data_IF_837359550220
#
_entry.id   IF_837359550220
#
_cell.length_a   1.000
_cell.length_b   1.000
_cell.length_c   1.000
_cell.angle_alpha   90.00
_cell.angle_beta   90.00
_cell.angle_gamma   90.00
#
_symmetry.space_group_name_H-M   'P 1'
#
loop_
_entity.id
_entity.type
_entity.pdbx_description
1 polymer ?
#
# COMPACT_ATOMS: atom_id res chain seq x y z
N UNK A 1 -21.75 3.67 -22.90
CA UNK A 1 -23.34 3.26 -22.43
C UNK A 1 -23.12 1.85 -22.12
N UNK A 2 -23.47 1.40 -21.37
CA UNK A 2 -23.21 -0.28 -21.32
C UNK A 2 -25.02 -0.98 -21.93
N UNK A 3 -24.53 -2.00 -22.13
CA UNK A 3 -26.07 -2.11 -23.50
C UNK A 3 -27.04 -2.10 -21.97
N UNK A 4 -28.30 -1.60 -21.92
CA UNK A 4 -29.32 -1.80 -21.31
C UNK A 4 -29.71 -2.96 -21.37
N UNK A 5 -29.44 -3.99 -22.37
CA UNK A 5 -29.91 -5.31 -22.49
C UNK A 5 -29.90 -6.48 -21.58
N UNK A 6 -29.04 -6.11 -20.56
CA UNK A 6 -28.31 -7.13 -19.42
C UNK A 6 -28.87 -6.19 -18.47
N UNK A 7 -30.79 -6.79 -18.05
CA UNK A 7 -31.07 -6.27 -16.48
C UNK A 7 -30.60 -6.88 -15.49
N UNK A 8 -29.16 -6.48 -14.95
CA UNK A 8 -28.78 -7.56 -13.76
C UNK A 8 -29.86 -6.15 -12.26
N UNK A 9 -30.05 -6.95 -11.84
CA UNK A 9 -30.57 -6.23 -9.99
C UNK A 9 -29.56 -5.81 -9.55
N UNK A 10 -29.52 -4.52 -9.36
CA UNK A 10 -29.19 -3.48 -8.18
C UNK A 10 -28.73 -4.33 -7.14
N UNK A 11 -27.75 -4.23 -6.19
CA UNK A 11 -27.99 -4.62 -4.86
C UNK A 11 -28.66 -3.67 -3.71
N UNK A 12 -29.30 -3.86 -2.93
CA UNK A 12 -30.06 -3.02 -2.24
C UNK A 12 -29.12 -2.06 -1.35
N UNK A 13 -28.00 -2.77 -0.87
CA UNK A 13 -26.89 -1.51 -0.20
C UNK A 13 -25.87 -1.99 -1.21
N UNK A 14 -24.64 -1.19 -0.60
CA UNK A 14 -23.20 -0.95 -1.88
C UNK A 14 -22.34 -2.46 -1.28
N UNK A 15 -22.13 -2.93 -2.17
CA UNK A 15 -21.33 -3.85 -2.10
C UNK A 15 -19.42 -3.03 -2.47
N UNK A 16 -19.06 -2.87 -0.92
CA UNK A 16 -17.77 -2.26 -1.04
C UNK A 16 -16.35 -2.73 -1.26
N UNK A 17 -15.46 -2.19 -2.01
CA UNK A 17 -14.07 -2.28 -2.67
C UNK A 17 -13.34 -3.24 -1.68
N UNK A 18 -13.23 -2.30 0.04
CA UNK A 18 -12.60 -2.71 1.41
C UNK A 18 -13.66 -2.02 2.03
N UNK A 19 -14.11 -2.63 3.28
CA UNK A 19 -15.04 -1.48 4.32
C UNK A 19 -14.67 -2.52 5.52
N UNK A 20 -14.54 -1.37 6.81
CA UNK A 20 -14.48 -1.91 7.94
C UNK A 20 -15.35 -2.87 8.41
N UNK A 21 -14.84 -4.01 9.12
CA UNK A 21 -15.29 -5.49 9.80
C UNK A 21 -15.47 -5.57 10.82
N UNK A 22 -16.69 -4.60 11.60
CA UNK A 22 -16.62 -5.00 13.45
C UNK A 22 -17.12 -5.94 14.04
N UNK A 23 -16.16 -6.71 14.75
CA UNK A 23 -16.90 -7.97 15.69
C UNK A 23 -17.18 -7.45 17.20
N UNK A 24 -17.33 -6.40 17.43
CA UNK A 24 -17.92 -6.25 19.07
C UNK A 24 -17.28 -5.62 20.08
N UNK A 25 -15.69 -6.34 20.13
CA UNK A 25 -14.63 -6.15 21.27
C UNK A 25 -14.20 -4.65 21.13
N UNK A 26 -14.53 -4.44 19.88
CA UNK A 26 -13.97 -3.24 19.83
C UNK A 26 -14.64 -1.89 20.28
N UNK A 27 -15.67 -2.10 20.57
CA UNK A 27 -16.68 -1.38 21.26
C UNK A 27 -16.47 -0.95 22.90
N UNK A 28 -16.13 -2.48 23.17
CA UNK A 28 -15.80 -2.67 24.47
C UNK A 28 -14.61 -1.88 24.86
N UNK A 29 -13.70 -2.01 24.44
CA UNK A 29 -12.22 -1.38 24.40
C UNK A 29 -12.34 0.35 24.41
N UNK A 30 -13.02 1.04 23.29
CA UNK A 30 -13.49 2.42 23.15
C UNK A 30 -14.51 2.87 24.40
N UNK A 31 -15.33 1.91 25.04
CA UNK A 31 -15.95 1.54 26.32
C UNK A 31 -14.96 2.03 27.50
N UNK A 32 -13.97 1.03 27.60
CA UNK A 32 -13.21 1.00 28.54
C UNK A 32 -11.96 2.54 28.85
N UNK A 33 -11.98 3.33 27.45
CA UNK A 33 -11.25 4.20 27.34
C UNK A 33 -11.88 5.27 27.78
N UNK A 34 -13.46 5.47 27.55
CA UNK A 34 -14.24 6.42 27.85
C UNK A 34 -14.48 6.53 29.61
N UNK A 35 -14.59 5.41 30.23
CA UNK A 35 -15.58 5.55 31.62
C UNK A 35 -13.79 5.72 32.52
N UNK A 36 -12.93 4.84 32.22
CA UNK A 36 -11.37 5.58 32.41
C UNK A 36 -10.79 6.92 32.57
N UNK A 37 -11.41 7.38 31.45
CA UNK A 37 -10.64 8.99 31.23
C UNK A 37 -9.54 9.04 30.56
N UNK A 38 -9.15 7.93 29.71
CA UNK A 38 -8.39 7.86 29.30
C UNK A 38 -8.43 8.05 27.32
N UNK A 39 -8.65 9.16 27.54
CA UNK A 39 -9.10 9.70 26.20
C UNK A 39 -8.00 10.40 25.11
N UNK A 40 -7.05 10.27 25.22
CA UNK A 40 -5.66 11.03 25.34
C UNK A 40 -4.88 9.64 23.97
N UNK A 41 -3.81 10.19 24.31
CA UNK A 41 -2.66 9.78 23.19
C UNK A 41 -1.85 8.65 24.20
N UNK A 42 -2.36 8.86 25.94
CA UNK A 42 -1.98 7.54 26.56
C UNK A 42 -2.82 6.31 26.89
N UNK A 43 -2.67 5.40 27.14
CA UNK A 43 -3.71 4.55 27.74
C UNK A 43 -3.49 2.80 27.49
N UNK A 44 -3.90 1.98 28.36
CA UNK A 44 -4.09 0.69 28.02
C UNK A 44 -4.00 0.30 26.34
N UNK A 45 -4.78 0.64 25.83
CA UNK A 45 -5.27 0.24 24.26
C UNK A 45 -3.98 0.46 23.13
N UNK A 46 -3.17 1.36 23.63
CA UNK A 46 -1.91 1.48 22.60
C UNK A 46 -0.83 0.81 23.11
N UNK A 47 -0.63 0.38 24.45
CA UNK A 47 -0.09 -0.77 24.92
C UNK A 47 -0.32 -1.68 24.67
N UNK A 48 -1.33 -1.77 24.64
CA UNK A 48 -1.25 -3.70 23.81
C UNK A 48 -1.53 -3.42 22.76
N UNK A 49 -1.92 -2.42 21.61
CA UNK A 49 -1.91 -2.29 20.22
C UNK A 49 -0.29 -2.36 20.02
N UNK A 50 0.78 -2.19 20.66
CA UNK A 50 2.33 -1.83 20.64
C UNK A 50 2.66 -3.09 20.81
N UNK A 51 2.29 -4.00 21.82
CA UNK A 51 2.49 -5.20 21.86
C UNK A 51 2.25 -6.87 21.01
N UNK A 52 0.48 -6.35 20.87
CA UNK A 52 0.13 -7.10 19.31
C UNK A 52 0.68 -6.79 18.24
N UNK A 53 1.42 -5.65 17.91
CA UNK A 53 1.74 -5.75 16.62
C UNK A 53 2.94 -6.44 16.84
N UNK A 54 4.20 -6.32 17.98
CA UNK A 54 5.40 -6.96 17.74
C UNK A 54 4.79 -8.71 18.04
N UNK A 55 4.00 -9.05 18.66
CA UNK A 55 3.52 -10.04 18.62
C UNK A 55 2.81 -11.36 17.30
N UNK A 56 2.17 -10.72 16.47
CA UNK A 56 2.04 -10.88 15.43
C UNK A 56 2.92 -10.30 13.77
N UNK A 57 3.62 -9.20 14.38
CA UNK A 57 4.59 -9.25 13.39
C UNK A 57 6.10 -9.56 13.53
N UNK A 58 6.16 -9.95 14.90
CA UNK A 58 7.51 -10.58 15.12
C UNK A 58 8.83 -9.74 15.28
N UNK A 59 8.66 -8.07 15.25
CA UNK A 59 9.83 -7.43 15.08
C UNK A 59 9.86 -7.02 16.81
N UNK A 60 10.90 -6.38 17.64
CA UNK A 60 11.35 -6.11 19.04
C UNK A 60 10.61 -5.09 19.57
N UNK A 61 10.27 -4.15 18.76
CA UNK A 61 9.34 -2.63 18.88
C UNK A 61 8.28 -2.20 17.91
N UNK A 62 7.00 -1.87 18.58
CA UNK A 62 6.65 -1.01 17.61
C UNK A 62 5.88 0.15 18.59
N UNK A 63 5.74 1.42 17.48
CA UNK A 63 5.01 2.66 17.79
C UNK A 63 3.61 3.02 17.44
N UNK A 64 2.49 3.11 18.02
CA UNK A 64 1.42 3.24 17.34
C UNK A 64 1.53 4.20 17.46
N UNK A 65 0.97 5.02 15.81
CA UNK A 65 1.12 6.19 15.18
C UNK A 65 -0.05 6.31 15.20
N UNK A 66 -0.70 7.79 14.69
CA UNK A 66 -2.29 8.43 14.02
C UNK A 66 -2.23 7.96 12.82
N UNK A 67 -1.45 7.80 11.86
CA UNK A 67 -1.53 6.86 10.48
C UNK A 67 -0.37 6.02 9.75
N UNK A 68 -0.55 5.16 9.21
CA UNK A 68 1.06 4.51 8.19
C UNK A 68 1.83 5.71 7.87
N UNK A 69 0.93 6.76 6.98
CA UNK A 69 1.62 8.20 6.88
C UNK A 69 2.78 8.56 7.59
N UNK A 70 2.23 8.88 9.28
CA UNK A 70 2.89 9.30 9.64
C UNK A 70 4.01 8.56 10.54
N UNK A 71 3.87 7.11 10.56
CA UNK A 71 4.96 6.29 10.29
C UNK A 71 5.53 6.15 9.18
N UNK A 72 5.51 6.61 8.17
CA UNK A 72 6.64 6.24 6.82
C UNK A 72 6.96 7.52 6.96
N UNK A 73 6.78 8.33 7.55
CA UNK A 73 7.24 9.81 7.64
C UNK A 73 8.45 9.96 8.28
N UNK A 74 8.37 9.14 9.85
CA UNK A 74 9.37 9.35 10.60
C UNK A 74 10.26 7.83 10.32
N UNK A 75 10.00 7.16 9.26
CA UNK A 75 11.05 6.27 9.11
C UNK A 75 12.38 6.62 8.07
N UNK A 76 11.61 7.64 7.22
CA UNK A 76 12.13 8.13 6.57
C UNK A 76 12.97 9.31 6.66
N UNK A 77 12.68 9.88 7.91
CA UNK A 77 13.54 10.73 8.95
C UNK A 77 14.52 10.14 9.62
N UNK A 78 14.33 8.96 9.90
CA UNK A 78 15.54 8.46 10.89
C UNK A 78 16.22 7.92 9.68
N UNK A 79 15.51 7.27 8.63
CA UNK A 79 17.50 6.96 7.67
C UNK A 79 17.83 8.08 7.30
N UNK A 80 16.61 8.85 6.53
CA UNK A 80 17.67 10.19 6.34
C UNK A 80 18.98 10.72 7.34
N UNK A 81 18.91 10.81 8.40
CA UNK A 81 19.49 11.02 9.70
C UNK A 81 20.69 10.02 9.83
N UNK A 82 20.50 8.57 10.10
CA UNK A 82 21.28 7.38 10.26
C UNK A 82 22.53 7.65 8.36
N UNK A 83 21.69 7.68 6.82
CA UNK A 83 22.41 7.74 6.21
C UNK A 83 23.43 9.52 5.60
N UNK A 84 22.85 10.56 5.75
CA UNK A 84 23.29 11.48 5.88
C UNK A 84 23.54 12.74 6.77
N UNK A 85 23.34 12.07 8.10
CA UNK A 85 23.13 13.01 9.70
C UNK A 85 22.21 14.04 10.11
N UNK A 86 22.53 14.27 11.29
CA UNK A 86 21.32 15.18 11.32
C UNK A 86 21.14 16.63 10.69
N UNK A 87 19.90 17.12 10.58
CA UNK A 87 19.72 18.03 9.61
C UNK A 87 19.66 19.71 10.73
N UNK A 88 19.98 20.34 9.88
CA UNK A 88 19.85 21.88 10.61
C UNK A 88 18.19 21.92 10.80
N UNK A 89 17.76 22.86 11.88
CA UNK A 89 16.54 23.03 12.16
C UNK A 89 15.72 23.88 11.20
N UNK A 90 15.27 23.07 11.04
CA UNK A 90 14.06 24.06 9.74
C UNK A 90 14.14 23.39 8.24
N UNK A 91 15.08 22.35 8.22
CA UNK A 91 15.71 21.36 6.96
C UNK A 91 15.55 20.31 7.08
N UNK A 92 14.79 19.40 6.10
CA UNK A 92 14.36 17.97 6.11
C UNK A 92 15.73 16.86 6.10
N UNK A 93 15.82 15.82 6.87
CA UNK A 93 16.70 14.64 6.85
C UNK A 93 17.53 14.11 5.28
N UNK A 94 16.77 14.49 4.19
CA UNK A 94 16.50 13.91 2.59
C UNK A 94 16.62 15.39 1.68
N UNK A 95 16.92 16.92 2.39
CA UNK A 95 17.05 17.91 1.91
C UNK A 95 18.82 17.67 0.47
N UNK A 96 17.90 17.28 -0.52
CA UNK A 96 18.68 17.32 -2.05
C UNK A 96 19.43 16.09 -1.75
N UNK A 97 18.65 15.26 -1.57
CA UNK A 97 19.26 13.79 -1.28
C UNK A 97 17.80 12.82 -2.39
N UNK A 98 18.04 11.51 -3.05
CA UNK A 98 17.58 11.08 -3.43
C UNK A 98 17.53 9.53 -2.97
N UNK A 99 15.88 8.76 -3.14
CA UNK A 99 15.48 7.83 -2.32
C UNK A 99 15.05 6.88 -3.57
N UNK A 100 15.14 5.75 -3.76
CA UNK A 100 14.55 4.82 -4.11
C UNK A 100 13.28 4.18 -3.65
N UNK A 101 12.32 4.83 -4.36
CA UNK A 101 11.28 4.37 -4.06
C UNK A 101 10.41 3.13 -5.11
N UNK A 102 9.14 2.35 -4.68
CA UNK A 102 8.37 1.58 -5.56
C UNK A 102 7.12 2.79 -6.20
N UNK A 103 7.53 2.48 -7.63
CA UNK A 103 6.62 3.27 -8.87
C UNK A 103 4.77 2.76 -8.58
N UNK A 104 4.74 1.47 -8.55
CA UNK A 104 3.21 1.18 -8.19
C UNK A 104 3.35 1.18 -6.64
N UNK A 105 2.29 1.91 -6.07
CA UNK A 105 2.33 2.43 -4.57
C UNK A 105 1.26 3.13 -4.43
N UNK A 106 0.47 3.55 -3.25
CA UNK A 106 0.03 4.29 -2.78
C UNK A 106 0.91 5.30 -2.68
N UNK A 107 0.48 6.97 -2.36
CA UNK A 107 1.52 7.99 -2.75
C UNK A 107 1.84 8.42 -1.19
N UNK A 108 1.39 7.84 -0.30
CA UNK A 108 1.53 7.73 0.91
C UNK A 108 3.11 7.63 1.07
N UNK A 109 3.25 6.33 0.65
CA UNK A 109 5.20 5.39 0.27
C UNK A 109 5.56 6.48 -0.01
N UNK A 110 5.85 7.44 -1.29
CA UNK A 110 6.60 8.60 -1.44
C UNK A 110 6.36 10.08 -0.96
N UNK A 111 5.00 10.51 -0.40
CA UNK A 111 4.89 11.84 -0.11
C UNK A 111 6.13 11.99 1.27
N UNK A 112 6.58 11.20 2.26
CA UNK A 112 7.40 11.64 3.07
C UNK A 112 8.96 11.75 3.08
N UNK A 113 9.33 11.16 1.63
CA UNK A 113 10.29 11.26 1.09
C UNK A 113 10.39 13.44 0.88
N UNK A 114 9.11 13.54 0.15
CA UNK A 114 9.20 14.95 -0.34
C UNK A 114 9.27 15.76 1.15
N UNK A 115 8.51 15.35 2.17
CA UNK A 115 8.61 16.29 4.04
C UNK A 115 9.25 16.27 3.81
N UNK A 116 10.39 15.50 3.98
CA UNK A 116 11.99 15.56 3.88
C UNK A 116 12.79 16.26 3.25
N UNK A 117 12.14 16.80 2.24
CA UNK A 117 12.73 17.77 0.98
C UNK A 117 13.72 16.75 0.00
N UNK A 118 13.10 15.39 0.46
CA UNK A 118 14.21 14.54 -0.60
C UNK A 118 13.67 14.42 -2.39
N UNK A 119 14.26 13.76 -3.26
CA UNK A 119 13.86 13.62 -4.76
C UNK A 119 13.42 12.17 -4.70
N UNK A 120 12.07 11.98 -5.04
CA UNK A 120 12.00 10.65 -5.29
C UNK A 120 12.49 9.93 -6.45
N UNK A 121 13.16 8.66 -6.79
CA UNK A 121 13.14 8.05 -8.08
C UNK A 121 12.67 6.93 -8.01
N UNK A 122 11.76 6.66 -8.71
CA UNK A 122 10.62 5.42 -9.27
C UNK A 122 11.11 4.86 -9.55
N UNK A 123 10.92 3.38 -9.52
CA UNK A 123 12.19 2.11 -10.11
C UNK A 123 10.54 1.26 -10.66
N UNK A 124 10.36 0.77 -11.43
CA UNK A 124 9.77 0.12 -12.35
C UNK A 124 9.33 -0.82 -11.39
N UNK A 125 8.09 -1.64 -12.22
CA UNK A 125 7.70 -2.95 -10.86
C UNK A 125 7.58 -4.04 -12.35
N UNK A 126 7.29 -5.19 -11.75
CA UNK A 126 7.64 -6.13 -12.24
C UNK A 126 6.08 -6.98 -12.21
N UNK A 127 5.97 -8.25 -13.66
CA UNK A 127 5.10 -8.78 -13.63
C UNK A 127 4.39 -10.17 -13.23
N UNK A 128 5.55 -10.48 -12.04
CA UNK A 128 5.36 -11.93 -11.28
C UNK A 128 4.78 -11.26 -10.06
N UNK A 129 4.74 -10.33 -9.52
CA UNK A 129 4.10 -9.66 -8.02
C UNK A 129 3.16 -8.70 -8.33
N UNK A 130 3.85 -7.67 -9.37
CA UNK A 130 3.37 -6.35 -9.01
C UNK A 130 3.88 -5.24 -8.30
N UNK A 131 5.25 -6.11 -7.76
CA UNK A 131 6.22 -4.81 -6.75
C UNK A 131 7.14 -4.45 -7.79
N UNK A 132 8.18 -4.27 -6.67
CA UNK A 132 9.60 -3.20 -7.35
C UNK A 132 10.27 -4.07 -7.93
N UNK A 133 10.69 -3.85 -9.59
CA UNK A 133 11.61 -4.92 -10.18
C UNK A 133 13.00 -4.75 -9.69
N UNK A 134 13.62 -5.95 -9.31
CA UNK A 134 15.08 -6.11 -8.97
C UNK A 134 16.01 -5.48 -9.84
N UNK A 135 15.63 -5.64 -11.44
CA UNK A 135 17.02 -5.21 -11.84
C UNK A 135 16.66 -3.89 -12.66
N UNK A 136 15.31 -3.17 -12.45
CA UNK A 136 15.53 -2.06 -12.15
C UNK A 136 15.89 -1.37 -10.96
N UNK A 137 16.06 -2.26 -10.32
CA UNK A 137 16.88 -1.35 -8.59
C UNK A 137 17.96 -1.32 -8.94
N UNK A 138 19.04 -2.71 -9.71
CA UNK A 138 20.36 -2.45 -9.66
C UNK A 138 20.20 -1.70 -10.46
N UNK A 139 19.89 -1.31 -11.71
CA UNK A 139 20.20 -0.03 -12.54
C UNK A 139 19.60 1.09 -12.11
N UNK A 140 18.82 1.56 -10.97
CA UNK A 140 18.84 2.57 -10.40
C UNK A 140 20.42 3.27 -9.85
N UNK A 141 21.29 2.03 -9.06
CA UNK A 141 22.05 2.12 -8.61
C UNK A 141 23.38 2.54 -9.33
N UNK A 142 23.32 1.75 -10.84
CA UNK A 142 24.33 2.18 -11.38
C UNK A 142 23.94 3.54 -12.14
N UNK A 143 22.84 3.92 -12.21
CA UNK A 143 23.00 5.84 -12.68
C UNK A 143 22.85 6.50 -11.00
N UNK A 144 23.03 6.12 -10.00
CA UNK A 144 23.00 7.23 -9.28
C UNK A 144 22.93 6.17 -7.86
N UNK A 145 24.60 6.08 -7.35
CA UNK A 145 25.27 5.37 -7.14
C UNK A 145 25.50 6.12 -5.74
N UNK A 146 25.28 7.02 -5.15
CA UNK A 146 25.10 8.04 -4.14
C UNK A 146 23.53 7.60 -3.01
N UNK A 147 23.27 6.92 -3.83
CA UNK A 147 21.32 6.73 -2.92
C UNK A 147 21.67 5.78 -1.81
N UNK A 148 21.18 5.98 -0.90
CA UNK A 148 21.49 5.41 0.29
C UNK A 148 20.24 4.89 1.20
N UNK A 149 19.12 4.87 0.43
CA UNK A 149 17.74 4.82 1.29
C UNK A 149 16.93 4.01 -0.26
N UNK A 150 16.03 3.07 0.00
CA UNK A 150 15.10 2.26 -0.87
C UNK A 150 13.83 2.25 0.18
N UNK A 151 12.82 2.80 -0.50
CA UNK A 151 11.36 2.38 -0.03
C UNK A 151 10.74 1.33 -0.35
N UNK A 152 10.25 0.35 -0.18
CA UNK A 152 9.36 -0.91 -0.99
C UNK A 152 8.29 -0.44 -0.50
N UNK A 153 7.36 -1.04 -1.32
CA UNK A 153 5.84 -1.39 -0.57
C UNK A 153 5.32 -2.61 -1.28
N UNK A 154 4.20 -3.17 -0.62
CA UNK A 154 3.62 -4.53 -1.00
C UNK A 154 2.79 -4.61 -1.51
N UNK A 155 2.34 -4.60 -2.63
CA UNK A 155 1.32 -4.39 -3.50
C UNK A 155 0.01 -4.88 -3.38
N UNK A 156 -1.25 -4.36 -3.41
CA UNK A 156 -2.67 -5.20 -2.87
C UNK A 156 -2.07 -6.61 -1.62
N UNK A 157 -1.36 -6.50 -1.07
CA UNK A 157 -0.68 -7.67 -0.12
C UNK A 157 -0.17 -8.77 -0.66
N UNK A 158 0.12 -8.53 -1.68
CA UNK A 158 1.22 -9.31 -1.96
C UNK A 158 2.67 -8.79 -1.68
N UNK A 159 3.56 -10.16 -1.00
CA UNK A 159 4.99 -9.65 -1.27
C UNK A 159 6.08 -9.55 -2.47
N UNK A 160 6.63 -8.52 -2.37
CA UNK A 160 7.56 -8.47 -3.80
C UNK A 160 8.60 -9.49 -3.48
N UNK A 161 9.96 -9.44 -4.70
CA UNK A 161 10.93 -10.47 -4.51
C UNK A 161 11.87 -9.90 -3.56
N UNK A 162 11.93 -10.64 -2.09
CA UNK A 162 12.52 -9.31 -1.02
C UNK A 162 13.71 -9.79 -1.16
N UNK A 163 14.32 -11.21 -1.11
CA UNK A 163 15.48 -11.97 -0.97
C UNK A 163 16.03 -10.91 -2.31
N UNK A 164 15.93 -10.93 -3.22
CA UNK A 164 16.43 -10.04 -4.54
C UNK A 164 16.72 -8.45 -4.26
N UNK A 165 15.78 -8.32 -3.82
CA UNK A 165 15.64 -6.68 -3.36
C UNK A 165 16.64 -6.65 -2.08
N UNK A 166 16.66 -7.01 -1.52
CA UNK A 166 17.85 -6.94 -0.10
C UNK A 166 19.10 -7.26 -0.35
N UNK A 167 18.81 -8.54 -1.22
CA UNK A 167 20.64 -9.01 -2.02
C UNK A 167 21.18 -7.53 -2.85
N UNK A 168 20.53 -6.84 -2.92
CA UNK A 168 20.92 -5.64 -3.70
C UNK A 168 21.00 -4.26 -2.93
N UNK A 169 19.78 -4.33 -1.68
CA UNK A 169 19.92 -3.26 -1.41
C UNK A 169 21.69 -3.47 -0.49
N UNK A 170 21.82 -4.51 0.14
CA UNK A 170 23.17 -4.50 0.84
C UNK A 170 24.09 -4.80 0.44
N UNK A 171 23.82 -5.15 -0.88
CA UNK A 171 25.51 -4.73 -1.55
C UNK A 171 25.82 -3.14 -2.22
N UNK A 172 24.58 -2.69 -1.99
CA UNK A 172 24.90 -0.93 -2.53
C UNK A 172 25.44 -0.16 -0.71
N UNK A 173 24.70 -1.50 0.22
CA UNK A 173 25.31 -0.61 1.81
C UNK A 173 23.94 0.25 1.67
N UNK A 174 22.79 0.43 0.96
CA UNK A 174 21.96 1.38 1.40
C UNK A 174 20.66 0.79 2.57
N UNK A 175 19.65 1.45 3.40
CA UNK A 175 19.40 1.30 3.95
C UNK A 175 17.40 1.17 3.49
N UNK A 176 16.94 -0.17 3.77
CA UNK A 176 15.75 -0.57 3.04
C UNK A 176 14.68 -0.11 4.49
N UNK A 177 13.49 0.71 3.94
CA UNK A 177 12.59 1.24 4.93
C UNK A 177 11.22 0.22 4.07
N UNK A 178 10.54 -0.22 4.90
CA UNK A 178 9.36 -1.12 4.04
C UNK A 178 8.04 -0.66 4.39
N UNK A 179 7.46 -0.27 3.29
CA UNK A 179 6.05 -0.30 3.36
C UNK A 179 4.74 -1.03 3.68
N UNK A 180 4.84 -2.10 4.58
CA UNK A 180 3.53 -3.07 5.07
C UNK A 180 2.33 -2.52 5.29
N UNK A 181 2.37 -1.35 4.73
CA UNK A 181 0.88 -0.69 5.20
C UNK A 181 -0.96 -2.03 4.21
N UNK A 182 -0.18 -2.53 3.26
CA UNK A 182 -1.10 -3.61 3.14
C UNK A 182 -1.02 -5.18 2.69
N UNK A 183 0.00 -5.48 3.61
CA UNK A 183 0.79 -6.80 3.46
C UNK A 183 0.23 -6.87 5.01
N UNK A 184 -0.28 -6.27 6.37
CA UNK A 184 -0.11 -6.78 7.49
C UNK A 184 -0.83 -8.50 7.53
N UNK A 185 -0.21 -9.53 8.13
CA UNK A 185 -0.66 -11.30 7.92
C UNK A 185 -0.11 -11.95 6.39
N UNK A 186 0.69 -10.94 5.86
CA UNK A 186 1.81 -11.93 4.58
C UNK A 186 2.77 -12.21 5.24
N UNK A 187 3.41 -13.44 4.39
CA UNK A 187 4.92 -13.10 4.70
C UNK A 187 5.79 -13.63 3.13
N UNK A 188 6.92 -13.50 3.54
CA UNK A 188 7.88 -14.27 2.67
C UNK A 188 8.97 -15.04 2.80
N UNK A 189 8.55 -16.81 2.66
CA UNK A 189 9.73 -17.38 3.38
C UNK A 189 9.34 -17.74 4.78
N UNK A 190 8.11 -17.94 5.20
CA UNK A 190 7.62 -17.68 6.35
C UNK A 190 7.70 -16.32 7.64
N UNK A 191 8.35 -15.62 7.10
CA UNK A 191 8.86 -14.00 7.52
C UNK A 191 7.62 -13.23 7.32
N UNK A 192 7.17 -12.92 8.55
CA UNK A 192 6.19 -11.75 8.32
C UNK A 192 6.84 -10.02 7.49
N UNK A 193 5.90 -10.07 7.05
CA UNK A 193 5.97 -8.73 6.19
C UNK A 193 5.81 -7.47 7.44
N UNK A 194 6.69 -6.10 7.19
CA UNK A 194 7.26 -5.42 8.15
C UNK A 194 7.94 -5.82 8.82
N UNK A 195 9.10 -6.28 8.62
CA UNK A 195 10.30 -6.86 9.39
C UNK A 195 11.23 -7.19 8.39
N UNK A 196 11.38 -6.68 7.20
CA UNK A 196 12.46 -6.67 5.92
C UNK A 196 13.53 -5.59 5.96
N UNK A 197 12.66 -4.52 6.05
CA UNK A 197 13.24 -3.34 6.73
C UNK A 197 13.76 -3.10 7.98
N UNK A 198 14.81 -1.85 7.73
CA UNK A 198 15.38 -1.32 9.34
C UNK A 198 14.30 -0.67 10.13
N UNK A 199 13.22 0.11 9.04
CA UNK A 199 12.55 0.96 9.33
C UNK A 199 10.92 0.32 8.48
N UNK A 200 10.17 0.49 9.52
CA UNK A 200 8.89 -0.80 8.68
C UNK A 200 8.06 -0.18 8.94
N UNK A 201 6.56 -0.21 8.47
CA UNK A 201 5.36 0.42 8.50
C UNK A 201 4.01 -0.68 8.33
N UNK A 202 2.90 -0.67 9.27
CA UNK A 202 1.72 -1.27 9.11
C UNK A 202 0.77 0.04 9.36
N UNK A 203 -0.36 0.10 8.69
CA UNK A 203 -1.47 1.18 8.59
C UNK A 203 -2.79 0.38 9.26
N UNK A 204 -3.30 0.80 9.62
CA UNK A 204 -4.48 0.39 10.10
C UNK A 204 -5.92 1.53 9.85
N UNK A 205 -5.38 2.26 8.55
CA UNK A 205 -6.86 3.40 7.69
C UNK A 205 -8.04 2.03 7.60
N UNK A 206 -8.79 2.86 7.67
CA UNK A 206 -10.64 1.94 7.08
C UNK A 206 -11.10 0.49 6.35
N UNK A 207 -10.11 1.07 5.65
CA UNK A 207 -10.02 -0.15 4.42
C UNK A 207 -8.83 -1.24 4.72
N UNK A 208 -8.11 -1.23 5.52
CA UNK A 208 -7.00 -2.21 5.32
C UNK A 208 -7.38 -3.17 6.22
N UNK A 209 -6.59 -4.50 5.83
CA UNK A 209 -7.15 -5.89 6.47
C UNK A 209 -7.56 -5.92 7.68
N UNK A 210 -6.92 -4.97 9.05
CA UNK A 210 -7.61 -4.54 10.12
C UNK A 210 -7.77 -3.19 10.22
N UNK A 211 -8.33 -2.55 11.04
CA UNK A 211 -9.00 -1.18 10.83
C UNK A 211 -8.67 -1.06 12.13
N UNK A 212 -8.34 0.55 12.32
CA UNK A 212 -8.86 1.51 13.43
C UNK A 212 -9.68 2.37 13.26
N UNK A 213 -10.34 2.94 12.29
CA UNK A 213 -10.83 3.84 11.28
C UNK A 213 -9.90 4.51 10.59
N UNK A 214 -8.51 4.73 11.82
CA UNK A 214 -6.89 5.39 11.10
C UNK A 214 -5.91 4.53 12.21
N UNK A 215 -4.99 5.68 11.77
CA UNK A 215 -3.69 4.56 12.73
C UNK A 215 -2.79 3.66 11.64
N UNK A 216 -1.40 3.46 12.47
CA UNK A 216 -0.52 2.93 12.12
C UNK A 216 -0.02 2.20 12.97
N UNK A 217 1.12 1.83 12.82
CA UNK A 217 2.56 1.60 13.56
C UNK A 217 3.86 1.79 12.53
N UNK A 218 5.11 2.32 13.32
CA UNK A 218 5.93 2.04 13.23
C UNK A 218 6.83 0.90 13.79
N UNK A 219 7.87 0.13 12.93
CA UNK A 219 8.17 -0.86 13.74
C UNK A 219 9.65 -1.19 12.88
N UNK A 220 10.03 -1.94 14.31
CA UNK A 220 11.84 -1.78 14.40
C UNK A 220 12.28 -3.35 15.31
N UNK A 221 13.13 -3.62 14.78
CA UNK A 221 14.75 -4.02 15.66
C UNK A 221 15.19 -3.04 16.90
N UNK A 222 14.91 -2.16 16.32
CA UNK A 222 16.17 -0.77 16.69
C UNK A 222 15.29 -0.26 18.15
N UNK A 223 15.86 -0.48 19.08
CA UNK A 223 15.44 0.41 20.54
C UNK A 223 15.45 1.84 20.55
N UNK A 224 16.58 2.46 19.92
CA UNK A 224 16.95 3.83 19.98
C UNK A 224 16.23 4.54 19.38
N UNK A 225 16.09 3.67 17.82
CA UNK A 225 15.09 4.55 16.69
C UNK A 225 13.43 4.43 17.52
N UNK A 226 13.45 2.89 18.04
CA UNK A 226 11.42 2.96 18.68
C UNK A 226 11.59 4.45 20.05
N UNK A 227 12.21 4.39 20.10
CA UNK A 227 12.38 5.74 21.39
C UNK A 227 12.01 7.27 21.00
N UNK A 228 13.22 7.02 19.63
CA UNK A 228 13.13 8.48 18.95
C UNK A 228 11.63 8.76 18.38
N UNK A 229 11.11 7.64 17.71
CA UNK A 229 10.26 7.93 17.06
C UNK A 229 8.77 8.14 17.94
N UNK A 230 8.97 7.22 19.14
CA UNK A 230 8.17 7.55 20.14
C UNK A 230 7.87 8.96 20.81
N UNK A 231 9.28 9.90 21.12
CA UNK A 231 9.65 11.26 21.21
C UNK A 231 9.05 12.24 20.32
N UNK A 232 9.33 12.10 18.83
CA UNK A 232 9.04 12.95 17.89
C UNK A 232 7.83 12.36 17.90
N UNK A 233 6.90 11.63 18.26
CA UNK A 233 5.19 11.18 18.22
C UNK A 233 4.74 12.42 19.03
N UNK A 234 5.33 12.86 20.41
CA UNK A 234 4.72 13.79 20.71
C UNK A 234 5.25 15.21 21.41
N UNK A 235 5.55 15.67 20.26
CA UNK A 235 6.11 17.12 20.07
C UNK A 235 7.68 16.99 20.63
N UNK A 236 8.43 15.95 20.65
CA UNK A 236 9.30 15.73 21.05
C UNK A 236 10.19 16.42 22.34
N UNK A 237 9.17 16.46 23.46
CA UNK A 237 9.34 16.85 24.34
C UNK A 237 10.56 16.25 25.06
N UNK A 238 11.49 17.07 25.95
CA UNK A 238 12.21 16.35 26.62
C UNK A 238 11.83 15.81 28.19
N UNK A 239 12.63 15.21 28.90
CA UNK A 239 12.05 14.62 30.40
C UNK A 239 12.77 16.29 31.24
N UNK A 240 12.52 17.41 31.61
CA UNK A 240 12.19 18.50 32.86
C UNK A 240 10.96 18.70 33.50
N UNK A 241 11.54 19.87 34.33
CA UNK A 241 10.03 20.23 34.69
C UNK A 241 9.59 21.25 33.82
N UNK A 242 9.69 21.37 33.27
CA UNK A 242 9.20 22.31 31.99
C UNK A 242 8.93 21.84 30.71
N UNK A 243 8.04 22.15 29.69
CA UNK A 243 8.29 22.02 28.17
C UNK A 243 9.42 22.27 27.27
N UNK A 244 10.24 21.71 27.69
CA UNK A 244 11.51 22.06 26.69
C UNK A 244 11.53 21.29 25.57
N UNK A 245 12.06 21.89 24.42
CA UNK A 245 12.27 20.82 23.41
C UNK A 245 13.40 21.48 22.66
N UNK A 246 14.31 20.05 22.16
CA UNK A 246 15.39 20.28 21.42
C UNK A 246 15.57 19.74 19.95
N UNK A 247 14.68 19.28 19.68
CA UNK A 247 14.08 18.80 18.33
C UNK A 247 12.68 19.10 17.90
N UNK A 248 12.85 19.13 16.22
CA UNK A 248 11.10 18.88 16.04
C UNK A 248 10.53 18.10 15.89
N UNK A 249 9.69 18.56 16.89
CA UNK A 249 8.22 17.19 16.64
C UNK A 249 7.00 17.13 16.27
N UNK A 250 6.51 16.40 16.44
CA UNK A 250 5.12 15.90 15.43
C UNK A 250 3.97 15.65 16.17
N UNK A 251 2.41 16.13 16.60
CA UNK A 251 1.44 15.35 16.98
C UNK A 251 1.12 13.90 15.72
N UNK A 252 1.99 13.30 16.26
CA UNK A 252 1.69 11.64 15.73
C UNK A 252 1.08 10.62 16.39
N UNK A 253 0.78 10.79 17.66
CA UNK A 253 0.79 9.72 18.52
C UNK A 253 -1.10 8.79 18.30
N UNK A 254 -0.92 7.88 18.17
CA UNK A 254 -2.47 7.38 18.12
C UNK A 254 -2.96 7.43 19.52
N UNK A 255 -4.39 8.10 18.96
CA UNK A 255 -5.15 7.79 20.30
C UNK A 255 -5.67 6.66 21.10
N UNK A 256 -5.84 6.80 22.60
CA UNK A 256 -6.20 5.34 23.35
C UNK A 256 -7.35 5.04 22.68
N UNK A 257 -8.67 5.94 22.03
CA UNK A 257 -9.69 5.60 21.44
C UNK A 257 -9.99 3.87 20.43
N UNK A 258 -8.69 5.27 19.36
CA UNK A 258 -8.43 4.56 18.21
C UNK A 258 -7.89 3.24 18.17
N UNK A 259 -7.00 2.84 19.27
CA UNK A 259 -6.02 1.73 19.87
C UNK A 259 -6.84 0.82 20.27
N UNK A 260 -8.05 1.12 20.88
CA UNK A 260 -8.95 0.56 21.29
C UNK A 260 -9.58 -0.68 19.90
N UNK A 261 -10.42 0.50 19.01
CA UNK A 261 -10.37 -0.40 17.52
C UNK A 261 -9.68 -1.40 17.32
N UNK A 262 -8.37 -0.47 17.38
CA UNK A 262 -7.43 -1.68 16.44
C UNK A 262 -6.83 -2.66 17.75
N UNK A 263 -7.13 -2.83 18.80
CA UNK A 263 -6.92 -3.84 20.02
C UNK A 263 -7.88 -5.26 19.28
N UNK A 264 -9.48 -4.56 19.51
CA UNK A 264 -10.35 -5.48 19.06
C UNK A 264 -10.42 -6.36 17.65
N UNK A 265 -9.51 -5.84 16.59
CA UNK A 265 -9.28 -6.37 15.38
C UNK A 265 -8.35 -7.38 15.53
N UNK A 266 -7.37 -7.34 16.45
CA UNK A 266 -6.54 -8.24 15.53
C UNK A 266 -7.11 -10.01 15.71
N UNK A 267 -7.31 -10.50 16.79
CA UNK A 267 -8.03 -11.54 17.15
C UNK A 267 -8.51 -12.00 15.62
N UNK A 268 -8.94 -10.99 15.11
CA UNK A 268 -9.87 -11.84 13.55
C UNK A 268 -8.66 -11.59 12.45
N UNK A 269 -7.77 -10.91 12.51
CA UNK A 269 -6.87 -11.23 11.42
C UNK A 269 -6.82 -12.05 10.74
N UNK A 270 -6.66 -13.44 10.68
CA UNK A 270 -6.68 -14.80 10.22
C UNK A 270 -7.52 -15.10 9.74
N UNK A 271 -8.54 -14.01 10.37
CA UNK A 271 -10.57 -14.92 9.75
C UNK A 271 -10.23 -13.71 8.51
N UNK A 272 -9.47 -12.78 8.58
CA UNK A 272 -10.26 -11.65 7.52
C UNK A 272 -9.16 -11.92 6.25
N UNK A 273 -8.26 -12.84 6.31
CA UNK A 273 -7.23 -13.42 5.39
C UNK A 273 -8.04 -14.75 4.45
N UNK A 274 -8.57 -15.38 5.48
CA UNK A 274 -9.04 -16.32 4.85
C UNK A 274 -10.28 -16.19 4.19
N UNK A 275 -11.37 -15.18 4.34
CA UNK A 275 -12.43 -14.65 4.17
C UNK A 275 -11.40 -13.85 2.43
N UNK A 276 -10.75 -12.89 2.55
CA UNK A 276 -9.97 -12.13 1.24
C UNK A 276 -10.03 -13.63 0.77
N UNK A 277 -8.95 -14.57 0.77
CA UNK A 277 -8.42 -15.73 -0.09
C UNK A 277 -9.93 -16.60 -0.71
N UNK A 278 -10.39 -16.54 -0.18
CA UNK A 278 -11.69 -17.51 -0.72
C UNK A 278 -12.84 -16.43 -1.25
N UNK A 279 -12.51 -15.07 -1.54
CA UNK A 279 -13.26 -13.96 -2.02
C UNK A 279 -12.14 -14.00 -3.97
N UNK A 280 -10.89 -14.25 -3.56
CA UNK A 280 -9.54 -14.30 -4.88
C UNK A 280 -9.79 -15.42 -5.46
N UNK A 281 -10.12 -16.81 -4.68
CA UNK A 281 -10.06 -17.86 -5.66
C UNK A 281 -11.81 -17.64 -6.19
N UNK A 282 -12.62 -17.54 -5.34
CA UNK A 282 -13.76 -17.23 -6.20
C UNK A 282 -13.72 -16.44 -7.39
N UNK A 283 -13.32 -15.72 -7.43
CA UNK A 283 -12.97 -14.85 -8.66
C UNK A 283 -12.26 -15.93 -9.63
N UNK A 284 -11.03 -16.09 -9.67
CA UNK A 284 -10.48 -16.96 -10.21
C UNK A 284 -11.31 -18.14 -11.14
N UNK A 285 -11.94 -18.57 -10.50
CA UNK A 285 -12.51 -19.77 -10.89
C UNK A 285 -13.96 -18.95 -11.72
N UNK A 286 -14.96 -18.27 -11.56
CA UNK A 286 -15.48 -17.70 -11.64
C UNK A 286 -15.68 -17.13 -13.14
N UNK A 287 -13.98 -16.49 -13.10
CA UNK A 287 -13.62 -15.96 -14.57
C UNK A 287 -13.12 -16.83 -15.56
N UNK A 288 -13.05 -17.58 -15.00
CA UNK A 288 -12.11 -18.69 -16.09
C UNK A 288 -12.52 -18.86 -17.57
N UNK A 289 -11.98 -18.87 -18.92
CA UNK A 289 -12.31 -19.15 -19.99
C UNK A 289 -12.13 -17.63 -20.45
N UNK A 290 -12.54 -16.41 -19.79
CA UNK A 290 -12.29 -15.13 -20.17
C UNK A 290 -10.87 -14.71 -20.30
N UNK A 291 -10.45 -14.09 -21.23
CA UNK A 291 -9.25 -13.19 -21.34
C UNK A 291 -8.60 -12.50 -20.37
N UNK A 292 -8.72 -13.01 -19.28
CA UNK A 292 -8.79 -12.12 -18.17
C UNK A 292 -7.35 -13.17 -17.26
N UNK A 293 -6.57 -12.57 -16.24
CA UNK A 293 -5.87 -13.02 -15.06
C UNK A 293 -6.08 -12.21 -14.06
N UNK A 294 -6.21 -13.11 -12.63
CA UNK A 294 -5.96 -12.10 -11.03
C UNK A 294 -4.65 -12.02 -10.98
N UNK A 295 -4.34 -10.72 -9.96
CA UNK A 295 -3.28 -10.49 -10.06
C UNK A 295 -1.93 -11.48 -9.39
N UNK A 296 -1.18 -11.67 -9.95
CA UNK A 296 -0.03 -12.68 -9.61
C UNK A 296 0.48 -12.24 -8.38
N UNK A 297 0.77 -13.42 -7.91
CA UNK A 297 1.59 -13.85 -6.53
C UNK A 297 2.43 -15.27 -6.41
N UNK A 298 3.59 -15.01 -5.88
CA UNK A 298 4.99 -15.99 -6.22
C UNK A 298 4.25 -16.78 -4.77
N UNK A 299 3.24 -17.93 -4.79
CA UNK A 299 3.16 -18.81 -3.85
C UNK A 299 4.14 -19.57 -3.35
N UNK A 300 5.12 -19.83 -4.11
CA UNK A 300 6.43 -20.56 -3.80
C UNK A 300 6.80 -20.17 -3.01
N UNK A 301 7.09 -18.74 -2.58
CA UNK A 301 8.30 -18.32 -1.63
C UNK A 301 7.06 -16.90 -0.78
N UNK A 302 6.16 -16.93 -1.12
CA UNK A 302 5.14 -15.96 -0.44
C UNK A 302 3.39 -17.08 0.29
N UNK A 303 3.14 -16.30 1.48
CA UNK A 303 1.72 -16.18 1.76
C UNK A 303 1.19 -14.95 1.61
N UNK A 304 0.06 -14.37 0.70
CA UNK A 304 -0.18 -13.37 0.50
C UNK A 304 -1.54 -13.02 1.23
N UNK A 305 -1.43 -12.02 1.80
CA UNK A 305 -3.06 -11.40 2.84
C UNK A 305 -4.52 -11.47 1.93
N UNK A 306 -4.28 -11.45 0.49
CA UNK A 306 -5.51 -11.08 -0.66
C UNK A 306 -6.32 -9.63 -0.14
N UNK A 307 -5.65 -8.77 0.28
CA UNK A 307 -5.89 -7.73 1.26
C UNK A 307 -7.53 -7.55 -0.16
N UNK A 308 -6.93 -7.18 -1.58
CA UNK A 308 -7.34 -6.88 -2.84
C UNK A 308 -7.77 -7.76 -3.80
N UNK A 309 -8.20 -8.32 -4.78
CA UNK A 309 -8.61 -8.76 -5.57
C UNK A 309 -7.89 -8.22 -6.92
N UNK A 310 -7.54 -8.74 -7.59
CA UNK A 310 -7.42 -7.37 -8.78
C UNK A 310 -7.20 -8.00 -10.36
N UNK A 311 -7.58 -7.61 -11.32
CA UNK A 311 -8.40 -8.52 -12.27
C UNK A 311 -7.24 -7.56 -13.17
N UNK A 312 -6.74 -7.95 -14.49
CA UNK A 312 -5.75 -7.61 -15.22
C UNK A 312 -6.70 -8.44 -16.97
N UNK A 313 -6.52 -7.46 -17.85
CA UNK A 313 -7.23 -8.03 -18.72
C UNK A 313 -5.74 -8.11 -20.02
N UNK A 314 -6.18 -9.23 -21.15
CA UNK A 314 -5.31 -9.78 -22.08
C UNK A 314 -5.76 -8.72 -23.13
N UNK A 315 -4.22 -8.56 -23.68
CA UNK A 315 -3.83 -7.10 -24.68
C UNK A 315 -4.64 -7.32 -25.81
N UNK A 316 -4.81 -8.23 -26.28
CA UNK A 316 -5.45 -8.87 -27.49
C UNK A 316 -6.88 -8.66 -26.99
N UNK A 317 -7.52 -8.62 -25.87
CA UNK A 317 -9.02 -8.77 -25.64
C UNK A 317 -9.06 -7.09 -24.94
N UNK A 318 -8.57 -6.20 -25.17
CA UNK A 318 -8.29 -4.93 -24.67
C UNK A 318 -9.40 -4.30 -25.66
N UNK A 319 -10.39 -3.69 -25.67
CA UNK A 319 -11.30 -2.60 -26.37
C UNK A 319 -10.32 -1.08 -26.26
N UNK A 320 -10.32 -0.76 -27.18
CA UNK A 320 -9.99 0.71 -27.35
C UNK A 320 -10.18 1.70 -26.54
N UNK A 321 -9.50 2.23 -25.58
CA UNK A 321 -9.60 3.07 -24.39
C UNK A 321 -8.46 3.97 -24.41
N UNK A 322 -8.78 5.51 -23.76
CA UNK A 322 -8.01 6.71 -23.88
C UNK A 322 -8.44 7.02 -22.53
N UNK A 323 -7.72 7.45 -21.37
CA UNK A 323 -7.15 7.90 -20.53
C UNK A 323 -6.33 9.37 -20.82
N UNK A 324 -7.08 10.42 -20.19
CA UNK A 324 -6.81 11.79 -20.08
C UNK A 324 -6.21 11.88 -18.52
N UNK A 325 -5.95 13.25 -18.38
CA UNK A 325 -6.13 13.53 -16.71
C UNK A 325 -6.71 13.24 -16.13
N UNK A 326 -7.91 13.09 -16.00
CA UNK A 326 -9.33 13.50 -15.14
C UNK A 326 -10.27 12.92 -15.96
N UNK A 327 -10.16 12.51 -16.91
CA UNK A 327 -11.20 11.66 -17.71
C UNK A 327 -11.04 10.49 -18.73
N UNK A 328 -12.17 9.59 -19.08
CA UNK A 328 -11.66 8.48 -19.90
C UNK A 328 -12.67 8.07 -21.22
N UNK A 329 -12.01 7.71 -21.85
CA UNK A 329 -13.09 7.35 -22.78
C UNK A 329 -12.80 5.92 -23.69
N UNK A 330 -13.87 5.33 -23.91
CA UNK A 330 -13.69 4.11 -24.81
C UNK A 330 -14.50 3.30 -25.66
N UNK A 331 -14.32 2.78 -26.84
CA UNK A 331 -15.12 2.37 -27.50
C UNK A 331 -15.10 0.62 -27.55
N UNK A 332 -17.12 0.38 -27.11
CA UNK A 332 -17.07 -1.08 -27.49
C UNK A 332 -16.61 -1.66 -28.61
N UNK A 333 -16.36 -2.94 -28.53
CA UNK A 333 -16.38 -4.06 -29.49
C UNK A 333 -16.56 -5.61 -28.98
N UNK A 334 -17.45 -6.05 -29.51
CA UNK A 334 -17.75 -7.36 -29.44
C UNK A 334 -16.47 -8.61 -29.24
N UNK A 335 -16.60 -9.47 -28.14
CA UNK A 335 -15.67 -10.22 -27.56
C UNK A 335 -14.33 -9.22 -26.66
N UNK A 336 -14.23 -8.51 -26.66
CA UNK A 336 -13.15 -7.35 -25.90
C UNK A 336 -13.91 -6.13 -24.75
N UNK A 337 -12.95 -6.20 -24.05
CA UNK A 337 -13.29 -4.87 -22.92
C UNK A 337 -11.92 -3.92 -22.24
N UNK A 338 -12.46 -3.02 -21.61
CA UNK A 338 -11.22 -2.33 -20.88
C UNK A 338 -12.13 -2.08 -19.39
N UNK A 339 -10.63 -2.16 -18.36
CA UNK A 339 -11.06 -1.51 -16.97
C UNK A 339 -12.08 -0.64 -16.74
N UNK A 340 -12.03 0.02 -17.91
CA UNK A 340 -13.12 1.46 -17.54
C UNK A 340 -14.84 0.53 -17.94
N UNK A 341 -14.84 0.09 -18.61
CA UNK A 341 -16.17 -0.69 -18.75
C UNK A 341 -16.86 -1.48 -17.81
N UNK A 342 -15.69 -2.09 -17.38
CA UNK A 342 -16.21 -3.48 -16.55
C UNK A 342 -16.23 -2.27 -14.75
N UNK A 343 -15.74 -1.39 -14.55
CA UNK A 343 -16.01 -0.82 -13.55
C UNK A 343 -17.10 0.27 -13.59
N UNK A 344 -17.42 0.55 -14.60
CA UNK A 344 -18.85 1.06 -15.16
C UNK A 344 -20.25 0.06 -15.36
N UNK A 345 -20.03 -1.13 -15.47
CA UNK A 345 -20.91 -2.11 -15.26
C UNK A 345 -21.03 -2.55 -13.69
N UNK A 346 -20.08 -2.79 -13.09
CA UNK A 346 -20.03 -3.28 -11.66
C UNK A 346 -20.61 -2.18 -11.21
N UNK A 347 -19.95 -1.12 -11.21
CA UNK A 347 -20.76 0.45 -10.43
C UNK A 347 -22.75 0.21 -10.93
N UNK A 348 -22.81 -0.24 -11.75
CA UNK A 348 -24.14 0.11 -12.54
C UNK A 348 -25.55 -0.67 -11.14
N UNK A 349 -24.70 -2.06 -11.03
CA UNK A 349 -25.56 -2.52 -10.02
C UNK A 349 -24.84 -2.38 -8.45
N UNK A 350 -24.52 -0.88 -8.10
CA UNK A 350 -23.82 -0.92 -7.07
C UNK A 350 -23.22 -1.45 -6.25
N UNK A 351 -21.75 -2.19 -6.61
CA UNK A 351 -20.81 -2.21 -6.42
C UNK A 351 -19.64 -1.65 -6.78
N UNK A 352 -18.57 -1.45 -5.53
CA UNK A 352 -17.34 -0.70 -6.08
C UNK A 352 -16.34 -1.57 -6.35
N UNK A 353 -15.71 -1.15 -7.90
CA UNK A 353 -14.49 -1.71 -8.15
C UNK A 353 -13.90 -0.18 -8.35
N UNK A 354 -12.14 0.08 -8.14
CA UNK A 354 -11.40 0.94 -8.73
C UNK A 354 -10.34 0.20 -9.61
N UNK A 355 -9.54 1.91 -10.49
CA UNK A 355 -8.25 1.31 -11.34
C UNK A 355 -7.85 0.49 -10.55
N UNK A 356 -6.20 0.02 -11.54
CA UNK A 356 -5.18 -0.30 -10.56
C UNK A 356 -4.59 1.19 -10.34
N UNK A 357 -4.21 1.30 -9.31
CA UNK A 357 -3.20 2.78 -8.86
C UNK A 357 -2.25 3.60 -10.22
N UNK A 358 -2.61 4.36 -10.67
CA UNK A 358 -1.65 4.98 -11.50
C UNK A 358 -0.41 5.27 -11.07
N UNK A 359 0.68 4.50 -11.65
CA UNK A 359 1.92 4.29 -11.04
C UNK A 359 2.41 5.84 -11.01
N UNK A 360 3.49 5.64 -9.67
CA UNK A 360 3.80 7.23 -9.28
C UNK A 360 4.71 8.46 -10.30
N UNK A 361 5.16 7.85 -11.23
CA UNK A 361 6.50 8.49 -12.09
C UNK A 361 5.14 9.27 -13.15
N UNK A 362 3.70 8.60 -13.10
CA UNK A 362 2.43 9.07 -14.12
C UNK A 362 1.80 10.43 -13.60
N UNK A 363 1.98 10.96 -12.27
CA UNK A 363 1.15 11.26 -11.33
C UNK A 363 1.48 12.56 -12.12
N UNK A 364 0.74 13.85 -11.99
CA UNK A 364 1.06 15.34 -12.12
C UNK A 364 2.23 15.72 -11.43
N UNK A 365 2.26 15.78 -9.83
CA UNK A 365 2.84 16.10 -9.15
C UNK A 365 4.45 15.53 -9.10
N UNK A 366 4.90 14.30 -10.06
CA UNK A 366 5.84 13.80 -9.91
C UNK A 366 6.38 13.77 -11.60
N UNK A 367 5.69 14.32 -12.42
CA UNK A 367 6.11 13.84 -13.75
C UNK A 367 7.45 14.23 -14.34
N UNK A 368 8.15 15.10 -13.28
CA UNK A 368 9.21 15.93 -13.69
C UNK A 368 10.38 14.50 -13.14
N UNK A 369 9.89 13.81 -12.02
CA UNK A 369 10.78 13.08 -11.65
C UNK A 369 11.70 11.59 -12.10
N UNK A 370 13.09 11.14 -11.47
CA UNK A 370 13.64 10.48 -12.17
C UNK A 370 12.68 8.89 -12.20
N UNK A 371 12.45 7.91 -13.04
CA UNK A 371 11.85 6.59 -13.16
C UNK A 371 12.96 5.99 -14.09
N UNK A 372 13.43 4.90 -13.80
CA UNK A 372 13.96 3.84 -13.88
C UNK A 372 13.39 2.52 -13.85
N UNK A 373 13.64 1.78 -15.48
CA UNK A 373 13.33 0.58 -15.92
C UNK A 373 14.05 -0.55 -15.78
N UNK A 374 14.12 -1.30 -15.99
CA UNK A 374 15.60 -2.72 -16.75
C UNK A 374 16.62 -2.15 -17.30
N UNK A 375 16.08 -1.82 -18.49
CA UNK A 375 17.09 -1.16 -19.49
C UNK A 375 17.64 0.31 -19.00
N UNK A 376 17.75 1.13 -18.07
CA UNK A 376 17.93 2.01 -17.35
C UNK A 376 16.85 3.47 -16.91
N UNK A 377 17.21 4.36 -17.60
CA UNK A 377 15.89 5.68 -17.75
C UNK A 377 15.10 5.25 -18.71
N UNK A 378 13.74 5.56 -17.93
CA UNK A 378 12.69 5.48 -18.68
C UNK A 378 11.63 6.56 -18.67
N UNK A 379 12.80 8.04 -18.15
CA UNK A 379 11.98 9.53 -19.22
C UNK A 379 12.66 9.43 -20.23
N UNK A 380 11.57 10.09 -21.03
CA UNK A 380 12.18 10.56 -22.68
C UNK A 380 13.11 11.81 -22.39
N UNK A 381 14.03 12.50 -23.39
CA UNK A 381 14.80 13.44 -23.42
C UNK A 381 14.00 14.55 -24.18
N UNK A 382 12.97 14.46 -24.31
CA UNK A 382 12.00 15.49 -24.73
C UNK A 382 11.23 15.97 -23.52
N UNK A 383 10.29 16.97 -23.58
CA UNK A 383 9.14 16.52 -22.63
C UNK A 383 8.06 16.06 -22.66
N UNK A 384 8.29 14.38 -23.17
CA UNK A 384 7.49 13.21 -22.87
C UNK A 384 7.71 12.70 -21.49
N UNK A 385 6.75 12.72 -20.99
CA UNK A 385 6.68 11.70 -19.65
C UNK A 385 7.84 10.48 -19.77
N UNK A 386 7.75 9.71 -20.91
CA UNK A 386 7.71 8.44 -20.97
C UNK A 386 9.26 8.02 -22.04
N UNK A 387 10.11 7.46 -22.30
CA UNK A 387 10.70 7.40 -23.72
C UNK A 387 10.31 6.72 -24.42
N UNK A 388 9.80 6.92 -25.54
CA UNK A 388 9.66 5.88 -26.94
C UNK A 388 10.48 4.36 -26.74
N UNK A 389 9.84 3.64 -26.81
CA UNK A 389 10.35 2.14 -26.77
C UNK A 389 10.97 1.54 -25.40
N UNK A 390 10.85 2.07 -24.76
CA UNK A 390 10.69 1.64 -23.22
C UNK A 390 9.54 1.12 -22.68
N UNK A 391 9.76 -0.52 -22.06
CA UNK A 391 9.16 -1.25 -21.62
C UNK A 391 9.01 -0.53 -20.13
N UNK A 392 7.27 0.09 -20.21
CA UNK A 392 7.04 0.39 -18.60
C UNK A 392 5.59 -0.66 -18.51
N UNK A 393 5.86 -1.30 -17.52
CA UNK A 393 5.47 -2.41 -16.46
C UNK A 393 4.53 -1.80 -16.21
N UNK A 394 4.62 -1.32 -15.17
CA UNK A 394 3.67 -0.24 -14.18
C UNK A 394 2.64 0.24 -14.79
N UNK A 395 2.76 1.33 -16.12
CA UNK A 395 2.08 1.97 -17.00
C UNK A 395 0.79 0.47 -17.79
N UNK A 396 1.56 -0.45 -18.18
CA UNK A 396 0.63 -1.45 -18.98
C UNK A 396 -0.14 -2.17 -17.73
N UNK A 397 0.43 -2.43 -16.45
CA UNK A 397 -0.35 -3.20 -15.50
C UNK A 397 -1.60 -1.86 -15.27
N UNK A 398 -1.61 -0.35 -15.38
CA UNK A 398 -2.26 0.47 -15.18
C UNK A 398 -3.65 0.33 -15.88
N UNK A 399 -3.21 0.51 -17.34
CA UNK A 399 -3.95 0.49 -18.27
C UNK A 399 -4.72 -0.75 -18.08
N UNK A 400 -4.76 -1.57 -17.98
CA UNK A 400 -5.82 -3.16 -18.55
C UNK A 400 -5.85 -3.48 -16.89
N UNK A 401 -5.50 -3.18 -15.78
CA UNK A 401 -5.78 -3.59 -14.87
C UNK A 401 -7.19 -2.47 -14.10
N UNK A 402 -7.81 -3.43 -13.14
CA UNK A 402 -8.74 -3.53 -12.57
C UNK A 402 -8.94 -3.82 -10.90
N UNK A 403 -9.41 -3.03 -9.48
CA UNK A 403 -9.41 -3.89 -8.16
C UNK A 403 -11.11 -3.91 -8.20
N UNK A 404 -10.85 -5.58 -8.02
CA UNK A 404 -12.27 -5.88 -8.10
C UNK A 404 -13.30 -5.81 -6.23
N UNK A 405 -14.14 -5.68 -6.54
CA UNK A 405 -14.79 -5.68 -4.52
C UNK A 405 -14.38 -6.99 -3.89
N UNK A 406 -13.61 -6.84 -2.54
CA UNK A 406 -13.21 -7.57 -2.22
C UNK A 406 -13.80 -7.81 -0.54
N UNK A 407 -14.53 -6.72 -0.05
CA UNK A 407 -15.17 -6.81 1.23
C UNK A 407 -15.28 -8.06 2.00
N UNK A 408 -15.13 -8.10 2.74
CA UNK A 408 -15.12 -9.55 4.13
C UNK A 408 -16.75 -9.73 4.18
N UNK A 409 -17.36 -8.99 3.87
CA UNK A 409 -19.10 -8.71 4.19
C UNK A 409 -19.74 -9.16 2.77
N UNK A 410 -18.84 -9.45 1.73
CA UNK A 410 -19.75 -9.76 0.11
C UNK A 410 -20.16 -11.06 0.40
N UNK A 411 -21.32 -11.27 0.00
CA UNK A 411 -21.64 -12.94 -0.63
C UNK A 411 -21.44 -13.31 -1.22
N UNK A 412 -21.38 -15.19 -0.94
CA UNK A 412 -21.25 -15.57 -2.29
C UNK A 412 -22.28 -14.94 -3.09
N UNK A 413 -23.24 -14.97 -3.68
CA UNK A 413 -24.58 -14.96 -4.57
C UNK A 413 -23.82 -12.95 -5.06
N UNK A 414 -23.79 -12.23 -4.29
CA UNK A 414 -23.55 -10.89 -4.21
C UNK A 414 -21.79 -11.00 -5.88
N UNK A 415 -20.71 -11.81 -5.18
CA UNK A 415 -19.45 -12.11 -6.01
C UNK A 415 -20.02 -12.87 -7.47
N UNK A 416 -21.19 -13.60 -7.32
CA UNK A 416 -21.40 -14.20 -7.89
C UNK A 416 -21.93 -13.68 -9.34
N UNK A 417 -22.84 -12.64 -8.72
CA UNK A 417 -23.28 -11.84 -9.52
C UNK A 417 -22.60 -11.03 -9.95
N UNK A 418 -21.33 -10.21 -9.48
CA UNK A 418 -20.18 -9.26 -10.17
C UNK A 418 -20.01 -9.65 -11.22
N UNK A 419 -19.67 -11.58 -11.20
CA UNK A 419 -18.94 -12.05 -12.49
C UNK A 419 -19.15 -12.34 -13.24
N UNK A 420 -20.66 -12.62 -13.43
CA UNK A 420 -21.73 -12.66 -14.23
C UNK A 420 -22.30 -11.05 -15.08
N UNK A 421 -21.74 -10.01 -14.65
CA UNK A 421 -21.82 -9.17 -15.02
C UNK A 421 -20.18 -8.60 -15.79
N UNK A 422 -19.70 -8.86 -14.78
CA UNK A 422 -17.85 -9.08 -15.73
C UNK A 422 -17.95 -10.20 -16.72
N UNK A 423 -18.41 -10.89 -17.28
CA UNK A 423 -18.47 -11.86 -18.17
C UNK A 423 -19.07 -11.10 -19.70
N UNK A 424 -20.79 -10.40 -18.99
CA UNK A 424 -21.34 -9.74 -19.92
C UNK A 424 -20.63 -8.46 -20.66
N UNK A 425 -19.32 -8.06 -20.32
CA UNK A 425 -18.47 -6.98 -20.57
C UNK A 425 -17.62 -7.85 -22.06
N UNK A 426 -17.39 -9.02 -21.81
CA UNK A 426 -16.91 -9.69 -23.64
C UNK A 426 -17.95 -10.26 -24.19
N UNK A 427 -19.16 -10.15 -24.32
CA UNK A 427 -20.56 -10.54 -24.68
C UNK A 427 -20.41 -9.86 -26.35
#
# INVERSE_FOLDING_TARGET
MFKESNNFKKFESKVWLSSPTMHGPEIEYVKEAYETNWMSTVGKNINEVERLACEYIGCKHAVALSAGTASLHLSMKLAGIEAYGMPKVGHGALEGKKVFCSDMTFDATVNPIVYEGGEPVFIDTEYDTWNMDPIALEKAFEIYPDTKIVVIAHLYGTPGKIEELNAIIKKHGAILVEDAAESMGATYKGVQTGTFGKYNTISFNGNKIITGSSGGCFLTDDEEAANKVRKWSTQARENAAWYQHEELGYNYRMSNVVAGVVRGQFPYLKEHIAQKKAIFERYKEGLKGLPVSMNPMDLENSEPNYWLSCLIIDKEAMCKQVRGEQDVCYVKETGKSCPTEILEAISSINAEGRPIWKPMHMQPIYRLNPFIVRDGNGRARSNAYIAGGVADVGMDIFARGLCLPSDNKMTAEQQDRIIEVIKACFE
#
